data_IF_763178830197
#
_entry.id   IF_763178830197
#
_cell.length_a   1.000
_cell.length_b   1.000
_cell.length_c   1.000
_cell.angle_alpha   90.00
_cell.angle_beta   90.00
_cell.angle_gamma   90.00
#
_symmetry.space_group_name_H-M   'P 1'
#
loop_
_entity.id
_entity.type
_entity.pdbx_description
1 polymer ?
#
# COMPACT_ATOMS: atom_id res chain seq x y z
N UNK A 1 36.96 10.95 20.45
CA UNK A 1 36.35 9.87 19.51
C UNK A 1 35.37 10.63 18.81
N UNK A 2 34.93 10.77 17.91
CA UNK A 2 34.09 11.13 17.47
C UNK A 2 32.80 10.39 16.92
N UNK A 3 31.98 10.19 17.73
CA UNK A 3 30.87 8.92 17.35
C UNK A 3 30.35 9.48 16.15
N UNK A 4 29.91 8.91 14.77
CA UNK A 4 29.52 8.94 13.56
C UNK A 4 28.29 8.84 13.82
N UNK A 5 27.37 9.67 14.01
CA UNK A 5 26.28 10.16 14.49
C UNK A 5 25.33 8.58 13.09
N UNK A 6 25.26 7.79 13.10
CA UNK A 6 24.72 6.36 11.89
C UNK A 6 23.12 7.26 11.67
N UNK A 7 23.14 8.22 10.53
CA UNK A 7 22.28 8.48 9.65
C UNK A 7 20.98 7.68 9.50
N UNK A 8 20.06 7.26 10.36
CA UNK A 8 18.98 6.45 10.23
C UNK A 8 18.04 6.37 9.02
N UNK A 9 17.51 5.48 8.55
CA UNK A 9 17.20 5.74 6.87
C UNK A 9 15.68 4.83 6.79
N UNK A 10 14.83 4.85 6.50
CA UNK A 10 13.94 4.32 6.05
C UNK A 10 12.86 3.53 4.92
N UNK A 11 13.13 2.22 5.30
CA UNK A 11 12.87 0.90 4.17
C UNK A 11 12.01 1.58 3.22
N UNK A 12 12.16 1.06 1.99
CA UNK A 12 11.02 1.63 0.77
C UNK A 12 9.66 0.78 1.32
N UNK A 13 9.89 -0.27 1.81
CA UNK A 13 8.83 -1.40 2.43
C UNK A 13 7.83 -0.62 3.69
N UNK A 14 8.39 0.39 4.23
CA UNK A 14 7.62 1.06 4.84
C UNK A 14 7.05 2.67 4.44
N UNK A 15 5.26 2.54 3.90
CA UNK A 15 4.92 3.32 2.95
C UNK A 15 3.95 4.45 3.57
N UNK A 16 3.48 4.02 4.47
CA UNK A 16 1.95 5.03 5.04
C UNK A 16 2.55 5.08 6.67
N UNK A 17 1.91 5.98 6.81
CA UNK A 17 1.09 6.67 8.44
C UNK A 17 1.07 5.17 9.25
N UNK A 18 -0.02 4.26 9.02
CA UNK A 18 -0.40 3.02 9.77
C UNK A 18 0.54 2.08 9.52
N UNK A 19 1.84 2.25 8.97
CA UNK A 19 2.58 1.23 8.64
C UNK A 19 3.66 2.11 9.90
N UNK A 20 3.85 2.61 9.96
CA UNK A 20 4.59 3.51 11.14
C UNK A 20 3.70 3.32 12.52
N UNK A 21 2.82 3.61 12.76
CA UNK A 21 1.79 3.03 13.85
C UNK A 21 1.98 2.02 14.14
N UNK A 22 1.97 0.79 13.35
CA UNK A 22 1.75 -0.36 13.16
C UNK A 22 3.07 -1.02 14.54
N UNK A 23 4.73 -0.18 13.87
CA UNK A 23 5.56 -0.42 14.41
C UNK A 23 5.75 -0.02 15.42
N UNK A 24 5.68 0.99 15.84
CA UNK A 24 5.64 1.95 17.40
C UNK A 24 5.02 0.72 18.01
N UNK A 25 3.93 0.58 18.05
CA UNK A 25 3.16 -0.94 19.10
C UNK A 25 3.75 -1.63 18.99
N UNK A 26 4.58 -2.69 18.09
CA UNK A 26 5.39 -3.52 18.05
C UNK A 26 6.48 -3.48 18.96
N UNK A 27 7.07 -2.06 18.82
CA UNK A 27 8.18 -1.64 19.67
C UNK A 27 8.20 -2.21 21.12
N UNK A 28 6.83 -1.80 21.59
CA UNK A 28 6.25 -1.52 23.03
C UNK A 28 5.71 -2.39 23.03
N UNK A 29 5.23 -3.19 22.26
CA UNK A 29 5.26 -4.94 22.62
C UNK A 29 6.42 -5.88 23.14
N UNK A 30 7.41 -5.41 22.39
CA UNK A 30 8.81 -5.88 22.83
C UNK A 30 9.27 -4.93 24.44
N UNK A 31 9.09 -4.02 24.09
CA UNK A 31 9.50 -3.36 25.32
C UNK A 31 8.62 -4.45 26.66
N UNK A 32 7.48 -4.31 26.67
CA UNK A 32 6.73 -5.02 27.65
C UNK A 32 7.12 -5.64 28.08
N UNK A 33 7.13 -6.70 27.02
CA UNK A 33 7.72 -8.57 27.40
C UNK A 33 9.20 -8.76 28.11
N UNK A 34 10.29 -7.63 27.66
CA UNK A 34 11.11 -7.66 28.49
C UNK A 34 10.81 -6.84 29.95
N UNK A 35 10.34 -6.34 30.10
CA UNK A 35 10.34 -5.91 31.30
C UNK A 35 9.47 -7.02 32.29
N UNK A 36 8.36 -7.65 31.65
CA UNK A 36 7.44 -8.53 32.24
C UNK A 36 8.58 -9.89 32.79
N UNK A 37 9.34 -9.90 31.63
CA UNK A 37 10.64 -11.11 31.93
C UNK A 37 11.43 -10.70 33.21
N UNK A 38 12.10 -9.34 33.44
CA UNK A 38 12.73 -8.82 34.45
C UNK A 38 11.66 -9.19 35.98
N UNK A 39 10.61 -9.28 35.96
CA UNK A 39 9.75 -9.22 37.05
C UNK A 39 9.68 -10.86 37.71
N UNK A 40 9.74 -11.47 36.69
CA UNK A 40 9.17 -12.61 36.66
C UNK A 40 10.60 -13.45 37.28
N UNK A 41 10.02 -14.44 38.19
CA UNK A 41 11.43 -15.70 38.70
C UNK A 41 11.53 -16.82 37.52
N UNK A 42 12.72 -17.14 37.37
CA UNK A 42 13.15 -17.88 36.36
C UNK A 42 12.12 -19.10 36.83
N UNK A 43 11.64 -19.67 35.67
CA UNK A 43 10.98 -21.13 35.69
C UNK A 43 9.59 -21.31 34.38
N UNK A 44 8.56 -20.20 34.42
CA UNK A 44 7.14 -19.78 33.55
C UNK A 44 8.26 -19.49 31.82
N UNK A 45 7.86 -20.16 31.07
CA UNK A 45 8.14 -20.30 29.60
C UNK A 45 7.30 -18.89 28.90
N UNK A 46 8.05 -17.76 28.12
CA UNK A 46 6.72 -17.18 28.12
C UNK A 46 7.72 -16.47 26.88
N UNK A 47 6.70 -17.41 25.41
CA UNK A 47 7.26 -17.29 24.17
C UNK A 47 7.44 -15.73 23.90
N UNK A 48 8.51 -14.77 23.11
CA UNK A 48 9.06 -14.20 22.51
C UNK A 48 7.64 -13.39 21.90
N UNK A 49 7.35 -12.57 21.54
CA UNK A 49 6.15 -11.67 21.16
C UNK A 49 7.00 -11.80 19.25
N UNK A 50 6.23 -12.35 18.20
CA UNK A 50 6.59 -12.63 16.75
C UNK A 50 6.74 -11.05 16.24
N UNK A 51 7.96 -11.27 15.65
CA UNK A 51 8.15 -9.99 14.59
C UNK A 51 7.86 -9.97 13.29
N UNK A 52 7.57 -8.70 12.63
CA UNK A 52 6.92 -8.50 11.90
C UNK A 52 7.53 -8.18 10.84
N UNK A 53 7.57 -8.87 9.54
CA UNK A 53 8.79 -8.34 8.37
C UNK A 53 9.10 -7.30 8.25
N UNK A 54 7.82 -6.29 8.14
CA UNK A 54 8.52 -4.86 8.59
C UNK A 54 9.47 -4.87 9.35
N UNK A 55 9.16 -5.06 10.59
CA UNK A 55 10.25 -4.31 11.61
C UNK A 55 11.47 -4.95 11.78
N UNK A 56 11.70 -6.61 10.71
CA UNK A 56 12.42 -7.15 10.46
C UNK A 56 13.57 -6.14 9.42
N UNK A 57 12.61 -5.76 8.44
CA UNK A 57 13.69 -4.96 8.00
C UNK A 57 13.97 -3.90 7.82
N UNK A 58 13.08 -3.01 8.69
CA UNK A 58 13.69 -1.90 9.58
C UNK A 58 14.79 -2.01 10.02
N UNK A 59 14.99 -3.08 11.20
CA UNK A 59 16.07 -3.40 12.10
C UNK A 59 17.37 -3.77 11.63
N UNK A 60 17.22 -4.63 10.49
CA UNK A 60 18.53 -4.84 9.29
C UNK A 60 18.85 -3.98 8.49
N UNK A 61 17.97 -3.30 8.35
CA UNK A 61 18.53 -2.07 6.82
C UNK A 61 19.48 -0.99 8.31
N UNK A 62 18.87 -0.41 9.52
CA UNK A 62 19.62 0.14 10.34
C UNK A 62 20.62 -0.55 11.16
N UNK A 63 20.65 -1.82 10.95
CA UNK A 63 21.73 -2.59 11.85
C UNK A 63 21.73 -2.45 13.62
N UNK A 64 20.25 -2.45 13.80
CA UNK A 64 19.94 -2.11 14.80
C UNK A 64 19.95 -3.11 15.81
N UNK A 65 20.01 -3.53 16.90
CA UNK A 65 19.63 -4.68 17.77
C UNK A 65 18.48 -4.55 18.89
N UNK A 66 17.28 -5.01 18.79
CA UNK A 66 16.27 -5.26 19.59
C UNK A 66 16.31 -5.88 20.93
N UNK A 67 17.91 -6.33 20.98
CA UNK A 67 17.56 -7.01 22.72
C UNK A 67 18.36 -5.73 23.19
N UNK A 68 18.79 -4.86 22.79
CA UNK A 68 19.13 -3.98 23.93
C UNK A 68 18.09 -2.61 23.72
N UNK A 69 18.12 -2.05 25.49
CA UNK A 69 16.71 -1.40 25.73
C UNK A 69 17.31 -0.09 24.73
N UNK A 70 18.35 0.49 24.62
CA UNK A 70 18.83 1.42 24.10
C UNK A 70 18.54 1.60 22.84
N UNK A 71 18.34 0.62 22.29
CA UNK A 71 18.54 0.49 20.99
C UNK A 71 16.66 0.28 20.46
N UNK A 72 15.85 -0.05 21.40
CA UNK A 72 14.17 -0.31 21.35
C UNK A 72 13.97 1.28 21.53
N UNK A 73 14.64 2.05 22.16
CA UNK A 73 14.56 3.32 23.08
C UNK A 73 14.33 4.50 21.86
N UNK A 74 15.42 4.19 21.09
CA UNK A 74 15.73 4.84 19.48
C UNK A 74 14.89 4.98 18.91
N UNK A 75 14.64 3.59 18.27
CA UNK A 75 13.76 3.20 17.60
C UNK A 75 12.04 3.71 17.34
N UNK A 76 11.88 3.49 18.86
CA UNK A 76 10.37 3.97 19.28
C UNK A 76 10.54 5.75 19.40
N UNK A 77 11.61 6.59 19.59
CA UNK A 77 11.59 7.93 19.62
C UNK A 77 11.70 8.61 18.19
N UNK A 78 12.35 7.51 17.24
CA UNK A 78 12.49 7.96 15.76
C UNK A 78 10.70 7.70 15.33
N UNK A 79 10.76 6.95 15.08
CA UNK A 79 8.99 6.07 14.70
C UNK A 79 7.88 7.25 15.31
N UNK A 80 8.14 7.76 16.52
CA UNK A 80 7.21 8.67 17.39
C UNK A 80 7.42 10.16 16.22
N UNK A 81 8.67 10.47 16.18
CA UNK A 81 9.09 11.81 15.49
C UNK A 81 8.94 11.61 13.74
N UNK A 82 8.52 10.54 13.59
CA UNK A 82 8.45 10.49 11.96
C UNK A 82 6.84 10.46 12.16
N UNK A 83 6.26 10.00 13.11
CA UNK A 83 4.63 10.09 13.02
C UNK A 83 4.08 11.00 13.35
N UNK A 84 4.38 12.20 14.11
CA UNK A 84 4.35 13.47 14.28
C UNK A 84 4.83 14.77 13.18
N UNK A 85 6.34 14.60 12.66
CA UNK A 85 6.95 15.56 11.33
C UNK A 85 7.00 14.84 10.23
N UNK A 86 6.97 13.37 9.82
CA UNK A 86 7.08 13.47 8.54
C UNK A 86 5.92 13.94 7.58
N UNK A 87 6.23 14.55 6.20
CA UNK A 87 5.41 14.87 5.01
C UNK A 87 4.57 14.22 5.04
N UNK A 88 3.07 13.75 4.32
CA UNK A 88 2.40 13.01 4.43
C UNK A 88 1.51 13.25 3.29
N UNK A 89 1.95 12.53 1.94
CA UNK A 89 0.92 12.88 0.76
C UNK A 89 0.19 11.90 0.58
N UNK A 90 -1.19 12.53 0.13
CA UNK A 90 -2.57 11.73 -0.13
C UNK A 90 -2.58 11.25 -1.70
N UNK A 91 -2.21 10.22 -2.16
CA UNK A 91 -2.17 9.98 -3.49
C UNK A 91 -3.69 9.03 -3.81
N UNK A 92 -4.49 9.33 -4.74
CA UNK A 92 -5.81 9.05 -5.16
C UNK A 92 -5.51 7.85 -6.57
N UNK A 93 -5.88 6.57 -6.78
CA UNK A 93 -5.99 6.21 -7.81
C UNK A 93 -7.23 5.79 -8.33
N UNK A 94 -7.59 5.52 -9.70
CA UNK A 94 -8.32 5.40 -10.38
C UNK A 94 -9.02 3.43 -10.22
N UNK A 95 -8.13 2.63 -9.52
CA UNK A 95 -7.61 1.07 -8.95
C UNK A 95 -6.70 0.91 -7.90
N UNK A 96 -6.96 -0.22 -7.47
CA UNK A 96 -6.34 0.12 -6.19
C UNK A 96 -4.54 -0.85 -7.08
N UNK A 97 -3.66 0.00 -6.80
CA UNK A 97 -2.03 -0.25 -7.00
C UNK A 97 -1.48 -1.01 -6.57
N UNK A 98 -0.33 -2.03 -7.25
CA UNK A 98 0.33 -3.15 -6.35
C UNK A 98 1.12 -2.18 -5.45
N UNK A 99 1.54 -2.83 -4.75
CA UNK A 99 2.47 -2.97 -3.87
C UNK A 99 3.68 -2.44 -4.32
N UNK A 100 4.41 -3.09 -5.20
CA UNK A 100 5.82 -2.86 -5.13
C UNK A 100 6.02 -1.38 -6.59
N UNK A 101 4.48 -1.14 -6.96
CA UNK A 101 4.32 -0.09 -7.73
C UNK A 101 4.47 1.31 -6.77
N UNK A 102 3.70 0.75 -5.87
CA UNK A 102 4.28 2.01 -4.92
C UNK A 102 5.29 2.01 -3.88
N UNK A 103 5.78 0.95 -4.00
CA UNK A 103 7.19 1.03 -3.18
C UNK A 103 8.37 2.14 -4.24
N UNK A 104 8.03 1.98 -6.13
CA UNK A 104 8.79 2.65 -6.90
C UNK A 104 8.46 4.35 -6.82
N UNK A 105 6.79 4.60 -6.53
CA UNK A 105 6.81 5.75 -6.19
C UNK A 105 7.79 6.60 -5.04
N UNK A 106 7.28 5.75 -3.90
CA UNK A 106 7.61 6.21 -2.53
C UNK A 106 9.18 6.53 -2.72
N UNK A 107 10.21 5.10 -3.16
CA UNK A 107 11.57 5.64 -3.52
C UNK A 107 12.00 6.67 -4.47
N UNK A 108 11.12 7.16 -4.96
CA UNK A 108 11.30 8.40 -6.11
C UNK A 108 11.31 9.49 -5.40
N UNK A 109 10.15 9.37 -4.50
CA UNK A 109 9.64 10.65 -3.49
C UNK A 109 10.33 10.90 -2.58
N UNK A 110 10.99 9.85 -1.74
CA UNK A 110 12.44 9.80 -0.57
C UNK A 110 13.52 10.62 -1.40
N UNK A 111 13.75 9.91 -2.96
CA UNK A 111 15.06 10.51 -3.02
C UNK A 111 15.11 12.41 -3.56
N UNK A 112 13.76 12.36 -4.35
CA UNK A 112 13.45 13.81 -5.00
C UNK A 112 13.14 14.67 -4.19
N UNK A 113 11.98 14.35 -2.97
CA UNK A 113 11.57 15.54 -2.14
C UNK A 113 11.62 15.73 -1.07
N UNK A 114 11.19 14.29 -0.39
CA UNK A 114 11.78 14.53 1.39
C UNK A 114 12.32 12.88 1.99
N UNK A 115 13.30 12.72 2.42
CA UNK A 115 13.86 11.12 2.47
C UNK A 115 13.16 10.47 3.64
N UNK A 116 11.90 10.95 4.20
CA UNK A 116 10.82 10.51 5.68
C UNK A 116 9.31 10.82 4.68
N UNK A 117 9.46 11.11 3.60
CA UNK A 117 7.93 10.92 2.96
C UNK A 117 6.87 10.04 3.75
N UNK A 118 5.96 9.88 3.84
CA UNK A 118 4.91 8.86 3.95
C UNK A 118 3.54 9.10 3.10
N UNK A 119 3.43 8.08 2.72
CA UNK A 119 2.01 8.44 1.24
C UNK A 119 0.94 7.44 1.63
N UNK A 120 -0.41 8.12 1.99
CA UNK A 120 -1.71 7.15 2.09
C UNK A 120 -2.18 7.15 0.66
N UNK A 121 -2.77 5.98 0.29
CA UNK A 121 -3.18 5.85 -0.52
C UNK A 121 -4.91 5.91 -0.78
N UNK A 122 -5.38 6.52 -1.80
CA UNK A 122 -6.89 6.29 -1.58
C UNK A 122 -7.52 6.07 -3.29
N UNK A 123 -8.46 5.90 -2.99
CA UNK A 123 -9.56 5.44 -4.59
C UNK A 123 -10.55 6.39 -4.58
N UNK A 124 -10.22 6.66 -6.16
CA UNK A 124 -10.70 7.68 -6.74
C UNK A 124 -11.43 7.29 -7.87
N UNK A 125 -12.53 6.25 -8.49
CA UNK A 125 -12.49 5.84 -9.56
C UNK A 125 -13.55 6.43 -10.73
N UNK A 126 -13.77 7.81 -10.05
CA UNK A 126 -14.03 8.37 -11.20
C UNK A 126 -13.07 9.83 -11.79
N UNK A 127 -11.60 9.06 -12.02
CA UNK A 127 -10.74 9.82 -12.56
C UNK A 127 -10.65 9.03 -13.90
N UNK A 128 -10.88 7.70 -13.56
CA UNK A 128 -10.74 6.93 -14.95
C UNK A 128 -9.29 6.02 -15.25
N UNK A 129 -8.52 6.93 -15.15
CA UNK A 129 -6.86 6.51 -15.43
C UNK A 129 -6.13 7.84 -15.07
N UNK A 130 -4.80 7.55 -14.57
CA UNK A 130 -3.85 8.49 -13.72
C UNK A 130 -4.27 8.36 -12.17
N UNK A 131 -4.16 9.26 -11.73
CA UNK A 131 -3.65 9.64 -10.31
C UNK A 131 -3.72 11.23 -9.88
N UNK A 132 -3.84 11.55 -8.82
CA UNK A 132 -4.56 12.85 -7.94
C UNK A 132 -3.74 12.53 -7.27
N UNK A 133 -2.68 13.67 -6.89
CA UNK A 133 -1.64 13.92 -5.94
C UNK A 133 -1.97 15.32 -5.19
N UNK A 134 -2.10 14.66 -3.64
CA UNK A 134 -2.76 15.68 -3.02
C UNK A 134 -1.45 16.08 -1.61
N UNK A 135 -0.95 17.26 -1.43
CA UNK A 135 -0.19 17.26 -0.45
C UNK A 135 -0.94 18.33 0.32
N UNK A 136 -0.56 19.11 1.75
CA UNK A 136 -1.21 19.66 2.57
C UNK A 136 -1.97 20.77 2.13
N UNK A 137 -1.22 21.48 0.92
CA UNK A 137 -1.35 23.06 0.42
C UNK A 137 -1.87 23.07 -1.19
N UNK A 138 -1.45 21.74 -1.68
CA UNK A 138 -1.52 21.94 -3.37
C UNK A 138 -1.67 20.39 -3.40
N UNK A 139 -2.66 20.62 -4.42
CA UNK A 139 -3.52 19.16 -5.17
C UNK A 139 -2.70 19.54 -6.79
N UNK A 140 -2.04 18.18 -7.60
CA UNK A 140 -2.06 17.93 -8.44
C UNK A 140 -2.75 16.64 -8.98
N UNK A 141 -3.59 17.01 -10.30
CA UNK A 141 -4.00 16.38 -11.14
C UNK A 141 -3.67 15.71 -12.33
N UNK A 142 -3.11 14.68 -12.14
CA UNK A 142 -2.53 13.96 -13.43
C UNK A 142 -3.37 12.98 -13.86
N UNK A 143 -4.90 13.42 -14.04
CA UNK A 143 -5.64 11.98 -14.72
C UNK A 143 -5.88 12.29 -15.85
N UNK A 144 -6.43 11.22 -16.54
CA UNK A 144 -6.70 11.11 -18.27
C UNK A 144 -8.12 12.43 -18.30
N UNK A 145 -8.69 12.18 -17.37
CA UNK A 145 -9.88 12.98 -17.05
C UNK A 145 -9.59 14.73 -17.66
N UNK A 146 -8.55 15.11 -16.25
CA UNK A 146 -7.65 16.83 -16.06
C UNK A 146 -7.13 16.95 -17.73
N UNK A 147 -6.54 15.79 -18.51
CA UNK A 147 -5.39 15.69 -19.68
C UNK A 147 -6.91 16.38 -21.07
N UNK A 148 -7.80 15.56 -20.64
CA UNK A 148 -9.02 16.06 -22.12
C UNK A 148 -9.75 17.19 -21.44
N UNK A 149 -9.77 17.87 -20.47
CA UNK A 149 -10.45 19.17 -20.16
C UNK A 149 -9.35 20.15 -20.46
N UNK A 150 -8.06 20.01 -20.13
CA UNK A 150 -6.69 20.69 -20.82
C UNK A 150 -6.94 20.97 -22.75
N UNK A 151 -7.37 19.73 -23.12
CA UNK A 151 -7.18 19.61 -24.54
C UNK A 151 -8.58 19.74 -25.45
N UNK A 152 -9.48 20.32 -24.57
CA UNK A 152 -10.79 19.77 -25.15
C UNK A 152 -11.16 20.48 -26.21
N UNK A 153 -10.67 22.01 -26.55
CA UNK A 153 -10.96 22.97 -28.34
C UNK A 153 -10.14 22.07 -28.63
N UNK A 154 -9.15 21.49 -28.47
CA UNK A 154 -7.82 20.61 -29.93
C UNK A 154 -9.02 19.39 -29.96
N UNK A 155 -9.71 18.69 -29.58
CA UNK A 155 -10.51 17.67 -29.62
C UNK A 155 -11.66 18.44 -30.31
N UNK A 156 -11.95 19.43 -30.17
CA UNK A 156 -13.58 19.61 -30.97
C UNK A 156 -12.97 19.93 -32.24
N UNK A 157 -11.92 20.83 -32.62
CA UNK A 157 -11.53 21.56 -33.78
C UNK A 157 -11.52 19.86 -34.20
N UNK A 158 -10.87 18.79 -33.93
CA UNK A 158 -10.26 17.49 -34.78
C UNK A 158 -11.67 16.79 -34.81
N UNK A 159 -12.15 16.65 -34.02
CA UNK A 159 -13.71 15.96 -34.59
C UNK A 159 -14.87 16.83 -35.42
N UNK A 160 -14.51 18.17 -35.30
CA UNK A 160 -14.92 18.75 -36.04
C UNK A 160 -14.32 18.71 -37.91
N UNK A 161 -13.04 18.79 -38.09
CA UNK A 161 -12.43 18.16 -38.78
C UNK A 161 -12.79 16.34 -39.53
N UNK A 162 -12.83 15.75 -38.82
CA UNK A 162 -13.16 14.13 -39.24
C UNK A 162 -14.58 14.08 -39.45
N UNK A 163 -15.69 14.93 -39.33
CA UNK A 163 -16.70 14.76 -39.76
C UNK A 163 -17.59 15.17 -40.98
N UNK A 164 -16.33 16.35 -41.42
CA UNK A 164 -16.87 17.09 -42.84
C UNK A 164 -15.63 16.11 -44.20
N UNK A 165 -14.75 14.92 -43.67
CA UNK A 165 -14.16 14.49 -44.20
C UNK A 165 -14.86 13.26 -45.17
N UNK A 166 -16.02 13.15 -45.25
CA UNK A 166 -16.73 11.71 -45.45
C UNK A 166 -17.71 12.26 -46.38
N UNK A 167 -17.80 13.47 -47.22
CA UNK A 167 -18.62 13.78 -48.19
C UNK A 167 -17.73 14.15 -49.59
N UNK A 168 -16.79 13.03 -49.84
CA UNK A 168 -16.50 12.89 -50.85
C UNK A 168 -17.49 12.26 -52.01
N UNK A 169 -18.23 12.61 -52.80
CA UNK A 169 -19.05 12.15 -54.01
C UNK A 169 -18.50 10.89 -54.55
N UNK A 170 -19.07 9.75 -54.34
CA UNK A 170 -18.66 8.21 -55.21
C UNK A 170 -18.09 8.81 -56.24
N UNK A 171 -16.98 9.07 -56.80
CA UNK A 171 -16.50 8.90 -58.30
C UNK A 171 -16.59 7.80 -58.92
N UNK A 172 -17.60 7.70 -59.91
CA UNK A 172 -18.34 6.43 -60.78
C UNK A 172 -16.87 5.44 -60.71
N UNK A 173 -17.41 4.28 -60.11
CA UNK A 173 -16.05 3.40 -60.52
C UNK A 173 -16.16 2.74 -61.99
N UNK A 174 -15.01 3.27 -62.94
CA UNK A 174 -14.89 2.60 -64.24
C UNK A 174 -14.47 1.43 -63.80
N UNK A 175 -15.26 0.68 -64.25
CA UNK A 175 -15.34 -1.36 -64.20
C UNK A 175 -14.09 -1.38 -65.26
N UNK A 176 -12.76 -1.65 -64.64
CA UNK A 176 -11.92 -2.32 -65.81
C UNK A 176 -11.57 -3.69 -65.69
N UNK A 177 -12.14 -4.56 -65.89
CA UNK A 177 -11.88 -5.66 -66.45
C UNK A 177 -10.43 -5.73 -66.54
N UNK A 178 -9.39 -6.61 -65.80
CA UNK A 178 -8.09 -7.14 -65.98
C UNK A 178 -8.45 -8.82 -65.42
N UNK A 179 -8.04 -9.38 -66.55
CA UNK A 179 -7.77 -10.54 -66.91
C UNK A 179 -6.68 -11.80 -66.01
N UNK A 180 -7.26 -12.78 -66.02
CA UNK A 180 -6.66 -13.64 -65.15
C UNK A 180 -5.11 -14.31 -65.96
N UNK A 181 -4.04 -14.51 -64.76
CA UNK A 181 -3.13 -15.02 -64.67
C UNK A 181 -2.62 -15.52 -63.29
N UNK A 182 -2.56 -17.15 -63.76
CA UNK A 182 -2.08 -18.26 -63.29
C UNK A 182 -0.89 -17.97 -63.21
N UNK A 183 -0.34 -18.63 -61.89
CA UNK A 183 0.69 -18.62 -61.47
C UNK A 183 1.41 -19.21 -59.77
N UNK A 184 1.59 -20.41 -60.25
CA UNK A 184 2.18 -21.19 -59.12
C UNK A 184 2.62 -20.74 -57.49
N UNK A 185 2.71 -21.04 -56.82
CA UNK A 185 3.74 -21.44 -55.43
C UNK A 185 5.22 -21.53 -55.76
N UNK A 186 6.17 -21.37 -54.35
CA UNK A 186 5.67 -21.97 -53.42
C UNK A 186 6.39 -21.07 -51.95
N UNK A 187 5.71 -21.83 -50.44
CA UNK A 187 6.32 -22.48 -49.33
C UNK A 187 6.97 -21.25 -48.37
N UNK A 188 6.47 -21.61 -47.17
CA UNK A 188 6.92 -21.81 -45.78
C UNK A 188 6.70 -20.14 -45.41
N UNK A 189 6.28 -20.21 -44.06
CA UNK A 189 6.75 -20.21 -42.56
C UNK A 189 5.68 -20.67 -41.83
N UNK A 190 6.00 -21.88 -41.08
CA UNK A 190 5.27 -22.47 -39.92
C UNK A 190 6.32 -21.88 -38.72
N UNK A 191 5.20 -20.89 -38.09
CA UNK A 191 5.50 -20.86 -36.68
C UNK A 191 4.66 -21.48 -35.51
N UNK A 192 5.27 -22.01 -35.11
CA UNK A 192 4.56 -23.39 -34.25
C UNK A 192 3.96 -22.21 -33.04
N UNK A 193 2.72 -23.09 -32.42
CA UNK A 193 2.05 -22.18 -31.72
C UNK A 193 2.32 -23.51 -30.55
N UNK A 194 3.09 -23.47 -30.13
CA UNK A 194 3.26 -24.65 -28.94
C UNK A 194 2.09 -23.96 -27.32
N UNK A 195 0.94 -24.00 -27.47
CA UNK A 195 -0.09 -24.32 -26.18
C UNK A 195 1.08 -25.78 -25.26
N UNK A 196 1.14 -24.52 -24.16
CA UNK A 196 1.45 -25.25 -23.17
C UNK A 196 0.33 -25.21 -22.39
N UNK A 197 -0.47 -26.75 -22.45
CA UNK A 197 -1.25 -27.17 -21.34
C UNK A 197 -0.41 -27.27 -20.20
N UNK A 198 -0.67 -26.48 -19.07
CA UNK A 198 -0.27 -27.24 -17.78
C UNK A 198 -1.51 -27.10 -16.57
N UNK A 199 -2.06 -27.90 -16.65
CA UNK A 199 -2.30 -28.41 -15.19
C UNK A 199 -2.74 -27.71 -14.06
N UNK A 200 -4.31 -27.96 -14.20
CA UNK A 200 -5.19 -27.87 -13.20
C UNK A 200 -4.74 -28.40 -12.25
N UNK A 201 -4.27 -28.17 -10.86
CA UNK A 201 -4.72 -29.33 -9.30
C UNK A 201 -5.89 -29.15 -9.27
N UNK A 202 -6.43 -30.30 -9.06
CA UNK A 202 -7.76 -30.63 -8.68
C UNK A 202 -7.61 -30.47 -7.39
N UNK A 203 -8.69 -29.79 -6.76
CA UNK A 203 -9.00 -29.49 -5.28
C UNK A 203 -9.80 -30.48 -4.89
N UNK A 204 -9.65 -32.03 -3.97
CA UNK A 204 -10.69 -32.53 -3.29
C UNK A 204 -11.33 -32.15 -2.37
N UNK A 205 -12.76 -32.42 -2.73
CA UNK A 205 -13.75 -31.67 -2.01
C UNK A 205 -13.56 -32.16 -0.37
N UNK A 206 -13.55 -31.48 0.70
CA UNK A 206 -13.78 -31.91 2.09
C UNK A 206 -15.47 -31.71 2.26
N UNK A 207 -15.32 -32.66 2.98
CA UNK A 207 -16.93 -33.19 3.56
C UNK A 207 -17.17 -31.81 4.69
N UNK A 208 -18.40 -30.84 4.42
CA UNK A 208 -19.25 -30.17 5.77
C UNK A 208 -19.34 -31.37 6.37
N UNK A 209 -18.51 -31.42 7.97
CA UNK A 209 -18.99 -32.10 8.89
C UNK A 209 -19.63 -30.36 9.74
N UNK A 210 -20.80 -31.01 9.98
CA UNK A 210 -21.92 -29.92 10.89
C UNK A 210 -21.10 -30.64 12.34
N UNK A 211 -20.75 -29.94 13.22
CA UNK A 211 -20.53 -30.17 14.95
C UNK A 211 -21.72 -29.07 15.59
N UNK A 212 -22.65 -29.68 16.36
CA UNK A 212 -23.03 -28.81 17.20
C UNK A 212 -22.25 -28.12 18.40
N UNK A 213 -22.40 -27.38 18.74
CA UNK A 213 -21.95 -27.00 20.37
C UNK A 213 -22.69 -25.92 20.64
N UNK A 214 -23.91 -25.88 21.12
CA UNK A 214 -24.10 -26.19 22.50
C UNK A 214 -23.57 -25.01 23.36
N UNK A 215 -25.09 -24.21 23.74
CA UNK A 215 -25.19 -23.27 24.13
C UNK A 215 -25.12 -22.91 25.78
N UNK A 216 -23.97 -22.69 26.40
CA UNK A 216 -23.62 -22.82 27.41
C UNK A 216 -23.07 -21.11 28.06
N UNK A 217 -24.43 -20.58 28.35
CA UNK A 217 -24.87 -19.70 29.63
C UNK A 217 -23.63 -19.32 30.41
N UNK A 218 -23.03 -18.01 30.07
CA UNK A 218 -21.81 -17.48 31.05
C UNK A 218 -23.26 -16.15 31.77
N UNK A 219 -23.42 -16.66 33.31
CA UNK A 219 -23.87 -15.91 34.18
C UNK A 219 -23.27 -14.70 34.68
N UNK A 220 -23.20 -13.12 34.21
CA UNK A 220 -22.49 -11.54 34.62
C UNK A 220 -22.94 -11.64 35.92
N UNK A 221 -21.92 -12.20 37.11
CA UNK A 221 -22.53 -11.20 38.23
C UNK A 221 -22.30 -9.85 37.95
N UNK A 222 -23.32 -9.29 38.75
CA UNK A 222 -23.10 -7.66 39.12
C UNK A 222 -22.24 -7.64 39.60
N UNK A 223 -21.02 -6.92 39.44
CA UNK A 223 -20.35 -6.10 40.23
C UNK A 223 -20.33 -4.74 40.90
N UNK A 224 -21.03 -4.60 42.21
CA UNK A 224 -21.41 -3.97 43.39
C UNK A 224 -20.53 -2.23 43.20
N UNK A 225 -21.56 -1.52 42.98
CA UNK A 225 -21.13 0.07 43.00
C UNK A 225 -20.78 1.01 44.30
N UNK A 226 -19.65 0.21 44.88
CA UNK A 226 -18.97 0.63 46.22
C UNK A 226 -18.70 2.14 45.63
N UNK A 227 -19.19 3.29 45.82
CA UNK A 227 -18.60 4.83 45.87
C UNK A 227 -18.03 5.08 47.64
N UNK A 228 -16.99 4.87 46.42
CA UNK A 228 -15.89 5.67 48.01
C UNK A 228 -15.93 7.39 47.35
N UNK A 229 -16.60 8.04 48.73
CA UNK A 229 -16.67 9.48 49.27
C UNK A 229 -15.23 9.92 49.75
N UNK A 230 -14.83 10.59 47.77
CA UNK A 230 -13.53 11.45 47.86
C UNK A 230 -13.92 12.63 49.05
N UNK A 231 -13.15 12.59 50.34
CA UNK A 231 -13.37 13.82 51.06
C UNK A 231 -12.34 15.20 50.60
N UNK A 232 -13.01 16.13 49.85
CA UNK A 232 -12.44 17.46 49.46
C UNK A 232 -12.42 17.96 51.13
N UNK A 233 -10.98 17.97 51.55
CA UNK A 233 -10.12 18.88 52.74
C UNK A 233 -9.47 20.25 51.84
N UNK A 234 -9.63 21.18 51.50
CA UNK A 234 -9.05 22.11 51.95
C UNK A 234 -9.89 22.98 53.50
N UNK A 235 -9.31 24.11 53.78
CA UNK A 235 -8.24 24.80 53.07
C UNK A 235 -7.08 25.92 54.08
N UNK A 236 -6.82 26.49 54.29
CA UNK A 236 -5.72 27.40 55.08
C UNK A 236 -4.02 27.10 54.59
N UNK A 237 -3.44 27.78 54.18
CA UNK A 237 -3.27 29.63 54.54
C UNK A 237 -2.07 30.38 53.26
#
# INVERSE_FOLDING_TARGET
>A
MSTQQQKFQLPTSIISPTDVARLSREIEEIDNYFRQQEIRNSGESNTPPRLSKLMDQLISYNQMNLLRSEDRAKVLGILQTLHSDAPVMHISFSVDPPGSYLQKIVDWLRRNIHAYVLVTVGLQPNIGAGCIVRTTNKMFDFSLREYFNQKREFFIEKLHSSVFEVTQPEQPVTSGTQDAQDGAMPAQNTVSRQNAENSAPATPATPVAVTAEDSANVIIPAVDATSQKIAVNGPEA
#
